data_IF_453610849501
#
_entry.id   IF_453610849501
#
_cell.length_a   1.000
_cell.length_b   1.000
_cell.length_c   1.000
_cell.angle_alpha   90.00
_cell.angle_beta   90.00
_cell.angle_gamma   90.00
#
_symmetry.space_group_name_H-M   'P 1'
#
loop_
_entity.id
_entity.type
_entity.pdbx_description
1 polymer ?
#
# COMPACT_ATOMS: atom_id res chain seq x y z
N UNK A 1 75.30 -53.11 -24.33
CA UNK A 1 75.02 -52.56 -26.16
C UNK A 1 73.81 -52.79 -26.90
N UNK A 2 73.74 -54.05 -26.80
CA UNK A 2 72.05 -54.55 -27.45
C UNK A 2 70.99 -53.99 -27.22
N UNK A 3 71.07 -53.64 -25.60
CA UNK A 3 69.39 -53.08 -25.25
C UNK A 3 69.67 -51.67 -25.43
N UNK A 4 70.50 -51.15 -25.88
CA UNK A 4 70.95 -49.37 -26.13
C UNK A 4 70.23 -49.84 -27.74
N UNK A 5 70.78 -50.46 -28.84
CA UNK A 5 70.79 -50.26 -29.89
C UNK A 5 69.07 -50.43 -30.14
N UNK A 6 68.48 -51.85 -29.26
CA UNK A 6 66.73 -51.54 -29.10
C UNK A 6 65.86 -50.60 -28.77
N UNK A 7 66.48 -50.00 -27.52
CA UNK A 7 65.64 -48.70 -26.94
C UNK A 7 65.46 -47.50 -28.26
N UNK A 8 66.89 -47.72 -29.26
CA UNK A 8 67.45 -46.38 -30.67
C UNK A 8 66.29 -46.78 -31.30
N UNK A 9 65.98 -48.10 -31.58
CA UNK A 9 65.52 -48.35 -32.66
C UNK A 9 63.45 -48.48 -32.42
N UNK A 10 63.42 -48.48 -31.21
CA UNK A 10 62.11 -48.09 -30.81
C UNK A 10 61.34 -46.87 -30.25
N UNK A 11 62.76 -45.94 -30.17
CA UNK A 11 62.42 -44.45 -29.64
C UNK A 11 62.01 -44.12 -31.48
N UNK A 12 63.17 -44.48 -32.36
CA UNK A 12 63.60 -43.86 -33.57
C UNK A 12 62.47 -44.18 -34.44
N UNK A 13 61.12 -45.43 -34.13
CA UNK A 13 60.39 -45.90 -34.61
C UNK A 13 58.93 -44.54 -33.98
N UNK A 14 59.09 -44.17 -32.72
CA UNK A 14 58.03 -43.62 -32.27
C UNK A 14 58.49 -42.26 -32.93
N UNK A 15 59.36 -41.71 -33.14
CA UNK A 15 59.76 -40.25 -33.14
C UNK A 15 59.40 -39.95 -34.91
N UNK A 16 59.77 -40.96 -35.79
CA UNK A 16 59.47 -41.52 -37.00
C UNK A 16 57.89 -41.27 -37.55
N UNK A 17 56.95 -41.93 -36.61
CA UNK A 17 55.37 -41.90 -36.46
C UNK A 17 55.31 -40.33 -36.06
N UNK A 18 55.89 -39.86 -35.76
CA UNK A 18 55.22 -37.84 -34.73
C UNK A 18 56.04 -37.10 -36.19
N UNK A 19 56.89 -37.70 -37.34
CA UNK A 19 57.61 -37.07 -38.24
C UNK A 19 58.72 -36.43 -37.77
N UNK A 20 59.16 -36.75 -36.98
CA UNK A 20 60.91 -36.61 -36.18
C UNK A 20 61.72 -36.96 -36.86
N UNK A 21 62.19 -37.54 -38.34
CA UNK A 21 63.38 -37.22 -39.10
C UNK A 21 64.67 -36.85 -38.92
N UNK A 22 65.33 -36.32 -37.76
CA UNK A 22 66.70 -36.09 -37.94
C UNK A 22 67.50 -37.15 -37.43
N UNK A 23 68.57 -37.02 -37.92
CA UNK A 23 69.57 -38.26 -37.50
C UNK A 23 69.75 -38.00 -35.57
N UNK A 24 69.84 -39.66 -34.96
CA UNK A 24 70.18 -39.47 -33.63
C UNK A 24 70.88 -40.58 -32.98
N UNK A 25 71.94 -39.79 -32.40
CA UNK A 25 72.61 -40.48 -31.68
C UNK A 25 72.60 -41.64 -30.95
N UNK A 26 73.19 -42.84 -30.63
CA UNK A 26 72.66 -43.54 -29.91
C UNK A 26 73.13 -42.71 -27.98
N UNK A 27 73.66 -42.03 -28.20
CA UNK A 27 74.27 -41.61 -26.59
C UNK A 27 72.85 -40.62 -26.44
N UNK A 28 72.34 -40.09 -27.02
CA UNK A 28 71.03 -39.07 -26.47
C UNK A 28 69.64 -39.93 -26.53
N UNK A 29 69.58 -41.17 -26.61
CA UNK A 29 68.56 -42.16 -26.33
C UNK A 29 67.62 -41.71 -25.52
N UNK A 30 68.59 -42.18 -23.55
CA UNK A 30 67.58 -41.78 -22.67
C UNK A 30 66.81 -40.32 -22.47
N UNK A 31 67.76 -39.39 -23.18
CA UNK A 31 67.27 -38.16 -22.60
C UNK A 31 66.16 -37.94 -23.46
N UNK A 32 66.26 -38.40 -24.68
CA UNK A 32 65.23 -38.48 -25.85
C UNK A 32 64.02 -38.83 -25.32
N UNK A 33 63.99 -39.80 -25.09
CA UNK A 33 63.30 -41.18 -24.48
C UNK A 33 62.08 -40.12 -23.35
N UNK A 34 62.89 -39.87 -22.36
CA UNK A 34 62.45 -39.11 -20.68
C UNK A 34 61.51 -37.80 -21.33
N UNK A 35 62.34 -36.99 -22.20
CA UNK A 35 61.68 -35.30 -22.65
C UNK A 35 60.51 -36.23 -23.91
N UNK A 36 60.51 -36.93 -24.46
CA UNK A 36 59.36 -37.51 -25.53
C UNK A 36 58.03 -37.85 -24.37
N UNK A 37 58.40 -38.76 -23.34
CA UNK A 37 57.60 -39.08 -22.04
C UNK A 37 57.13 -38.23 -21.91
N UNK A 38 57.71 -37.14 -21.22
CA UNK A 38 57.17 -35.72 -20.32
C UNK A 38 56.48 -35.35 -21.43
N UNK A 39 56.62 -34.84 -22.90
CA UNK A 39 55.80 -33.97 -24.09
C UNK A 39 54.54 -34.62 -24.07
N UNK A 40 54.45 -36.23 -23.82
CA UNK A 40 53.01 -37.17 -24.51
C UNK A 40 52.41 -37.13 -23.18
N UNK A 41 53.07 -36.66 -21.89
CA UNK A 41 52.22 -37.15 -20.34
C UNK A 41 51.39 -35.25 -20.46
N UNK A 42 52.30 -34.38 -21.06
CA UNK A 42 51.84 -33.04 -20.80
C UNK A 42 50.66 -32.87 -21.86
N UNK A 43 50.92 -33.34 -23.16
CA UNK A 43 50.14 -32.94 -23.91
C UNK A 43 48.62 -33.86 -23.27
N UNK A 44 48.77 -34.99 -23.45
CA UNK A 44 47.49 -35.49 -22.59
C UNK A 44 46.92 -35.08 -21.47
N UNK A 45 47.58 -34.30 -20.60
CA UNK A 45 46.97 -34.13 -19.12
C UNK A 45 47.00 -32.81 -19.61
N UNK A 46 47.35 -32.03 -20.47
CA UNK A 46 46.55 -30.91 -21.23
C UNK A 46 44.93 -31.23 -21.34
N UNK A 47 45.05 -31.95 -22.53
CA UNK A 47 44.00 -32.66 -23.43
C UNK A 47 42.86 -32.75 -22.29
N UNK A 48 43.40 -33.49 -21.22
CA UNK A 48 42.65 -33.55 -20.28
C UNK A 48 42.25 -32.84 -19.28
N UNK A 49 43.09 -31.71 -19.33
CA UNK A 49 42.42 -30.95 -18.36
C UNK A 49 41.28 -29.82 -19.09
N UNK A 50 41.66 -29.71 -20.54
CA UNK A 50 41.34 -28.97 -21.24
C UNK A 50 39.08 -29.57 -21.54
N UNK A 51 39.45 -30.47 -21.34
CA UNK A 51 37.91 -31.61 -21.56
C UNK A 51 37.10 -31.42 -20.23
N UNK A 52 38.24 -31.59 -19.31
CA UNK A 52 37.95 -30.95 -17.37
C UNK A 52 36.92 -29.80 -17.35
N UNK A 53 37.99 -28.37 -17.87
CA UNK A 53 37.59 -27.09 -17.69
C UNK A 53 35.97 -27.03 -18.66
N UNK A 54 36.49 -27.11 -20.03
CA UNK A 54 35.13 -27.30 -20.75
C UNK A 54 33.76 -28.11 -19.75
N UNK A 55 33.93 -28.97 -19.57
CA UNK A 55 32.43 -29.90 -18.44
C UNK A 55 32.44 -29.22 -17.57
N UNK A 56 33.02 -28.35 -16.73
CA UNK A 56 32.56 -27.17 -15.99
C UNK A 56 32.27 -26.23 -16.27
N UNK A 57 32.49 -25.21 -17.18
CA UNK A 57 32.05 -24.27 -17.83
C UNK A 57 30.44 -24.81 -18.13
N UNK A 58 30.42 -25.57 -18.81
CA UNK A 58 28.91 -26.18 -19.04
C UNK A 58 28.15 -26.83 -18.10
N UNK A 59 28.51 -27.34 -16.64
CA UNK A 59 28.08 -27.69 -15.37
C UNK A 59 27.59 -26.02 -15.29
N UNK A 60 28.50 -24.92 -15.26
CA UNK A 60 27.70 -23.58 -14.56
C UNK A 60 27.03 -23.05 -15.79
N UNK A 61 26.85 -23.06 -16.83
CA UNK A 61 25.78 -22.39 -17.18
C UNK A 61 24.74 -23.40 -17.03
N UNK A 62 24.66 -24.85 -16.25
CA UNK A 62 23.29 -25.57 -16.26
C UNK A 62 23.07 -25.25 -14.37
N UNK A 63 24.18 -24.52 -13.73
CA UNK A 63 23.59 -24.20 -12.60
C UNK A 63 23.48 -23.01 -12.20
N UNK A 64 22.65 -22.19 -13.22
CA UNK A 64 22.47 -20.73 -13.16
C UNK A 64 20.87 -20.76 -12.52
N UNK A 65 20.54 -21.51 -11.35
CA UNK A 65 19.01 -21.83 -11.27
C UNK A 65 19.30 -19.76 -10.25
N UNK A 66 20.04 -19.08 -10.36
CA UNK A 66 20.18 -18.19 -9.71
C UNK A 66 19.32 -16.81 -9.97
N UNK A 67 19.76 -17.49 -11.91
CA UNK A 67 19.24 -16.32 -13.18
C UNK A 67 17.81 -16.16 -12.94
N UNK A 68 16.87 -16.81 -12.92
CA UNK A 68 15.62 -16.14 -12.16
C UNK A 68 15.39 -15.37 -10.82
N UNK A 69 15.61 -15.70 -9.62
CA UNK A 69 15.88 -15.09 -8.59
C UNK A 69 16.25 -13.59 -8.72
N UNK A 70 18.02 -14.01 -9.53
CA UNK A 70 18.07 -12.29 -10.32
C UNK A 70 17.38 -10.91 -10.80
N UNK A 71 16.67 -11.88 -11.82
CA UNK A 71 15.82 -11.08 -13.07
C UNK A 71 14.39 -10.64 -11.55
N UNK A 72 13.91 -11.47 -10.47
CA UNK A 72 12.95 -11.62 -9.92
C UNK A 72 13.24 -10.02 -8.30
N UNK A 73 14.42 -10.24 -7.73
CA UNK A 73 14.82 -9.36 -7.47
C UNK A 73 15.22 -8.28 -7.91
N UNK A 74 16.09 -7.91 -9.30
CA UNK A 74 15.29 -7.13 -9.56
C UNK A 74 14.32 -6.37 -10.23
N UNK A 75 13.64 -6.78 -10.24
CA UNK A 75 11.83 -6.49 -10.50
C UNK A 75 11.57 -5.90 -9.33
N UNK A 76 11.32 -6.74 -8.11
CA UNK A 76 11.05 -6.42 -6.96
C UNK A 76 12.04 -4.81 -6.44
N UNK A 77 13.44 -4.56 -6.33
CA UNK A 77 13.96 -3.60 -6.32
C UNK A 77 13.46 -2.34 -7.29
N UNK A 78 13.43 -2.84 -8.29
CA UNK A 78 12.49 -1.24 -9.26
C UNK A 78 11.04 -1.23 -8.98
N UNK A 79 10.37 -2.21 -8.02
CA UNK A 79 8.89 -1.57 -7.49
C UNK A 79 8.91 -1.08 -6.21
N UNK A 80 9.62 -1.89 -5.22
CA UNK A 80 10.27 -0.86 -4.33
C UNK A 80 11.07 0.41 -4.39
N UNK A 81 11.45 1.09 -5.05
CA UNK A 81 11.68 1.95 -5.50
C UNK A 81 10.90 3.15 -6.47
N UNK A 82 9.89 2.18 -7.23
CA UNK A 82 8.79 3.03 -7.48
C UNK A 82 8.00 3.51 -6.12
N UNK A 83 7.64 2.84 -5.64
CA UNK A 83 6.76 2.72 -4.22
C UNK A 83 7.20 3.92 -3.57
N UNK A 84 8.74 3.42 -3.15
CA UNK A 84 8.68 4.80 -2.39
C UNK A 84 8.81 6.06 -2.99
N UNK A 85 9.49 6.28 -4.37
CA UNK A 85 8.71 7.57 -5.18
C UNK A 85 7.72 8.05 -4.99
N UNK A 86 6.34 7.00 -5.03
CA UNK A 86 5.18 7.16 -4.96
C UNK A 86 4.92 7.93 -3.62
N UNK A 87 5.52 6.92 -2.40
CA UNK A 87 5.13 7.36 -0.71
C UNK A 87 5.84 8.61 -0.81
N UNK A 88 7.31 9.59 -1.19
CA UNK A 88 7.74 10.20 -1.54
C UNK A 88 7.06 11.37 -1.26
N UNK A 89 6.41 11.06 -2.90
CA UNK A 89 5.44 12.15 -3.35
C UNK A 89 3.92 12.89 -3.05
N UNK A 90 3.34 11.76 -2.05
CA UNK A 90 2.43 11.36 -1.84
C UNK A 90 2.47 12.20 -0.22
N UNK A 91 3.22 12.02 0.56
CA UNK A 91 4.15 12.25 1.58
C UNK A 91 3.95 14.45 1.43
N UNK A 92 4.84 14.50 0.71
CA UNK A 92 4.99 15.91 -0.04
C UNK A 92 3.89 16.34 -0.12
N UNK A 93 2.73 15.63 -0.82
CA UNK A 93 1.72 16.62 -1.39
C UNK A 93 0.70 16.51 0.20
N UNK A 94 0.57 15.85 0.95
CA UNK A 94 0.13 15.68 2.44
C UNK A 94 0.68 16.68 3.24
N UNK A 95 2.10 17.31 2.97
CA UNK A 95 2.54 18.26 4.30
C UNK A 95 2.39 19.45 3.48
N UNK A 96 1.88 19.57 2.11
CA UNK A 96 1.66 20.80 1.64
C UNK A 96 0.57 21.11 2.27
N UNK A 97 -0.63 20.41 1.58
CA UNK A 97 -2.15 20.57 2.13
C UNK A 97 -2.20 20.57 3.56
N UNK A 98 -1.38 19.81 4.21
CA UNK A 98 -1.53 20.15 6.27
C UNK A 98 -1.11 21.47 6.18
N UNK A 99 0.18 22.10 5.49
CA UNK A 99 0.59 23.46 6.14
C UNK A 99 -0.61 24.56 5.36
N UNK A 100 -1.04 24.30 4.26
CA UNK A 100 -2.28 25.46 3.84
C UNK A 100 -3.41 25.37 4.57
N UNK A 101 -3.65 24.01 4.95
CA UNK A 101 -5.11 23.95 6.34
C UNK A 101 -4.56 24.63 7.38
N UNK A 102 -3.68 24.55 7.88
CA UNK A 102 -3.14 25.06 9.22
C UNK A 102 -3.38 26.64 8.78
N UNK A 103 -2.84 27.44 7.86
CA UNK A 103 -2.76 28.54 7.61
C UNK A 103 -3.69 29.26 7.78
N UNK A 104 -5.05 28.20 6.59
CA UNK A 104 -6.35 29.13 6.84
C UNK A 104 -7.00 28.75 7.96
N UNK A 105 -7.07 27.78 8.44
CA UNK A 105 -7.17 27.74 10.28
C UNK A 105 -6.81 28.69 11.37
N UNK A 106 -5.44 29.25 10.73
CA UNK A 106 -5.14 30.07 11.39
C UNK A 106 -5.85 31.51 11.18
N UNK A 107 -5.89 31.71 9.81
CA UNK A 107 -6.56 33.07 9.05
C UNK A 107 -7.69 32.85 9.78
N UNK A 108 -8.60 31.89 9.65
CA UNK A 108 -10.19 31.64 10.14
C UNK A 108 -10.39 32.43 11.20
N UNK A 109 -9.27 31.71 13.03
CA UNK A 109 -9.17 32.23 14.16
C UNK A 109 -8.69 33.76 14.20
N UNK A 110 -8.21 34.30 13.78
CA UNK A 110 -7.99 35.60 13.57
C UNK A 110 -9.23 36.42 13.28
N UNK A 111 -9.82 36.17 11.75
CA UNK A 111 -11.15 36.63 11.58
C UNK A 111 -11.99 36.72 12.94
N UNK A 112 -12.10 34.94 13.53
CA UNK A 112 -13.30 35.18 14.69
C UNK A 112 -12.93 36.26 15.75
N UNK A 113 -11.44 36.25 15.99
CA UNK A 113 -11.35 36.99 17.12
C UNK A 113 -11.81 38.18 17.00
N UNK A 114 -11.14 38.70 16.03
CA UNK A 114 -11.66 40.26 15.23
C UNK A 114 -13.32 40.46 15.21
N UNK A 115 -14.05 39.36 15.03
CA UNK A 115 -15.30 39.27 15.00
C UNK A 115 -15.73 39.70 16.11
N UNK A 116 -15.44 38.58 17.01
CA UNK A 116 -15.62 38.65 19.02
C UNK A 116 -15.25 39.90 19.17
N UNK A 117 -14.35 40.27 19.14
CA UNK A 117 -13.97 41.88 19.57
C UNK A 117 -14.81 42.80 18.90
N UNK A 118 -15.14 42.73 17.65
CA UNK A 118 -15.80 44.11 17.51
C UNK A 118 -17.56 43.91 17.49
N UNK A 119 -18.03 42.58 17.87
CA UNK A 119 -19.06 42.16 18.48
C UNK A 119 -19.43 42.66 19.71
N UNK A 120 -18.18 42.38 20.99
CA UNK A 120 -18.16 42.78 22.23
C UNK A 120 -18.25 44.54 22.08
N UNK A 121 -17.52 45.07 21.42
CA UNK A 121 -17.75 46.65 21.16
C UNK A 121 -19.24 47.05 20.76
N UNK A 122 -19.86 46.39 19.49
CA UNK A 122 -21.02 46.98 19.40
C UNK A 122 -22.06 46.75 20.80
N UNK A 123 -22.13 45.47 21.25
CA UNK A 123 -22.87 45.35 22.56
C UNK A 123 -22.78 46.51 23.46
N UNK A 124 -21.14 47.27 23.81
CA UNK A 124 -21.05 47.90 24.85
C UNK A 124 -21.62 49.50 23.94
N UNK A 125 -21.83 49.82 22.65
CA UNK A 125 -22.00 50.68 22.18
C UNK A 125 -23.42 50.78 22.30
N UNK A 126 -24.40 49.55 22.21
CA UNK A 126 -25.60 49.99 22.10
C UNK A 126 -26.07 49.89 23.91
N UNK A 127 -25.24 49.32 24.83
CA UNK A 127 -25.70 49.70 26.06
C UNK A 127 -26.04 50.71 26.66
N UNK A 128 -24.42 51.98 26.27
CA UNK A 128 -24.27 53.20 26.50
C UNK A 128 -25.24 53.94 25.82
N UNK A 129 -25.60 53.75 24.38
CA UNK A 129 -27.11 54.37 23.49
C UNK A 129 -28.30 54.06 24.42
N UNK A 130 -28.34 53.02 24.90
CA UNK A 130 -29.48 52.13 25.80
C UNK A 130 -29.58 53.75 27.24
N UNK A 131 -28.66 53.14 28.13
CA UNK A 131 -28.24 54.06 28.72
C UNK A 131 -29.13 55.82 28.39
N UNK A 132 -28.23 56.19 27.59
CA UNK A 132 -28.35 57.63 27.06
C UNK A 132 -30.23 58.11 26.93
N UNK A 133 -30.39 57.34 26.17
CA UNK A 133 -31.54 57.11 25.61
C UNK A 133 -33.23 57.04 27.28
N UNK A 134 -32.57 55.95 27.79
CA UNK A 134 -33.44 56.41 29.21
C UNK A 134 -33.47 57.67 29.93
N UNK A 135 -31.92 58.41 30.05
CA UNK A 135 -32.00 59.23 30.59
C UNK A 135 -32.72 60.58 29.71
N UNK A 136 -32.64 60.33 28.42
CA UNK A 136 -33.60 61.19 27.57
C UNK A 136 -35.34 61.21 27.71
N UNK A 137 -35.25 59.92 28.15
CA UNK A 137 -36.97 59.74 28.22
C UNK A 137 -37.09 59.74 29.75
N UNK A 138 -36.06 59.85 30.48
CA UNK A 138 -36.63 60.07 32.06
C UNK A 138 -36.57 61.71 32.38
N UNK A 139 -35.76 62.47 31.31
CA UNK A 139 -35.09 63.99 31.36
C UNK A 139 -36.71 64.34 30.73
N UNK A 140 -37.28 64.28 29.49
CA UNK A 140 -39.00 64.23 29.29
C UNK A 140 -39.84 63.79 30.21
N UNK A 141 -40.00 62.78 30.76
CA UNK A 141 -40.76 62.70 31.97
C UNK A 141 -40.96 63.89 32.91
N UNK A 142 -39.79 63.80 33.48
CA UNK A 142 -39.65 65.37 34.40
C UNK A 142 -40.00 66.50 33.79
N UNK A 143 -39.56 66.92 32.27
CA UNK A 143 -40.21 68.42 31.84
C UNK A 143 -41.71 68.30 31.77
N UNK A 144 -42.20 66.88 31.31
CA UNK A 144 -43.66 66.68 31.54
C UNK A 144 -44.43 66.82 32.83
N UNK A 145 -44.36 66.36 33.60
CA UNK A 145 -44.38 66.50 34.88
C UNK A 145 -43.99 67.94 35.63
N UNK A 146 -42.99 68.47 35.21
CA UNK A 146 -42.80 69.99 35.69
C UNK A 146 -43.71 71.42 34.90
N UNK A 147 -44.25 70.88 33.47
CA UNK A 147 -45.01 71.24 32.61
C UNK A 147 -46.60 71.44 33.26
N UNK A 148 -47.06 70.09 33.89
CA UNK A 148 -48.22 69.81 34.54
C UNK A 148 -48.34 70.52 35.73
N UNK A 149 -47.31 70.96 36.61
CA UNK A 149 -47.22 71.75 37.62
C UNK A 149 -47.48 73.18 37.35
N UNK A 150 -46.95 73.39 36.21
CA UNK A 150 -46.99 75.07 35.95
C UNK A 150 -48.13 75.55 35.99
N UNK A 151 -48.55 76.12 37.50
CA UNK A 151 -49.85 77.02 37.06
C UNK A 151 -49.57 78.10 36.58
N UNK A 152 -50.42 78.38 35.48
CA UNK A 152 -50.45 79.32 34.50
C UNK A 152 -51.47 80.49 35.53
N UNK A 153 -51.30 81.24 36.48
CA UNK A 153 -52.36 82.06 37.26
C UNK A 153 -52.67 83.25 35.85
N UNK A 154 -53.59 82.87 35.18
CA UNK A 154 -54.54 83.70 34.98
C UNK A 154 -55.11 84.82 35.55
N UNK A 155 -54.84 86.09 36.01
CA UNK A 155 -56.19 86.66 37.19
C UNK A 155 -57.33 86.52 36.58
N UNK A 156 -58.30 85.25 36.84
CA UNK A 156 -59.68 85.40 36.32
C UNK A 156 -60.43 84.18 36.20
N UNK A 157 -60.89 83.64 37.16
CA UNK A 157 -62.01 82.71 37.11
C UNK A 157 -61.26 81.29 36.57
N UNK A 158 -62.02 80.74 37.49
CA UNK A 158 -61.88 78.96 37.22
C UNK A 158 -62.34 78.58 35.96
N UNK A 159 -61.12 77.89 35.39
CA UNK A 159 -61.36 76.92 34.05
C UNK A 159 -60.48 75.73 34.44
N UNK A 160 -61.17 74.93 34.36
CA UNK A 160 -60.35 73.36 34.93
C UNK A 160 -59.48 73.19 33.22
N UNK A 161 -58.42 73.41 32.96
CA UNK A 161 -58.01 73.56 31.85
C UNK A 161 -56.99 71.99 31.88
N UNK A 162 -57.99 70.66 30.72
CA UNK A 162 -57.85 69.54 30.64
C UNK A 162 -56.71 69.68 30.14
N UNK A 163 -55.87 68.82 30.95
CA UNK A 163 -55.06 68.02 30.37
C UNK A 163 -55.25 66.92 29.53
N UNK A 164 -55.86 66.65 28.71
CA UNK A 164 -55.81 66.17 27.42
C UNK A 164 -54.69 66.22 26.62
N UNK A 165 -53.78 65.62 26.28
CA UNK A 165 -53.00 65.47 25.17
C UNK A 165 -54.03 65.97 23.75
N UNK A 166 -53.90 66.58 23.44
CA UNK A 166 -54.39 66.82 21.89
C UNK A 166 -53.96 65.71 21.46
N UNK A 167 -54.97 64.71 20.84
CA UNK A 167 -55.48 63.91 20.04
C UNK A 167 -55.93 64.98 18.64
N UNK A 168 -55.13 64.68 17.51
CA UNK A 168 -55.81 65.12 16.67
C UNK A 168 -56.92 64.23 15.91
N UNK A 169 -58.24 64.54 16.04
CA UNK A 169 -59.56 64.28 15.53
C UNK A 169 -59.12 63.90 13.23
N UNK A 170 -58.55 62.95 13.14
CA UNK A 170 -58.64 62.76 11.50
C UNK A 170 -60.41 62.51 11.50
N UNK A 171 -60.15 63.59 10.65
CA UNK A 171 -61.91 63.59 9.62
C UNK A 171 -61.85 62.31 8.52
N UNK A 172 -63.03 62.15 8.75
CA UNK A 172 -63.06 61.38 7.35
C UNK A 172 -62.10 60.28 7.14
N UNK A 173 -61.79 59.32 6.64
CA UNK A 173 -61.43 58.60 5.68
C UNK A 173 -62.21 58.79 4.55
N UNK A 174 -61.72 59.31 2.78
CA UNK A 174 -62.60 59.31 2.13
C UNK A 174 -63.22 58.33 1.66
N UNK A 175 -64.32 58.41 1.16
CA UNK A 175 -65.05 57.11 -0.08
C UNK A 175 -64.24 57.09 -1.00
N UNK A 176 -63.71 56.24 -0.99
CA UNK A 176 -63.11 55.77 -3.01
C UNK A 176 -64.49 55.82 -3.29
N UNK A 177 -64.67 56.45 -4.49
CA UNK A 177 -65.85 56.26 -5.53
C UNK A 177 -64.61 56.09 -7.22
N UNK A 178 -65.19 55.03 -7.74
CA UNK A 178 -64.63 54.67 -8.76
C UNK A 178 -64.58 55.92 -9.87
N UNK A 179 -63.27 55.70 -10.42
CA UNK A 179 -62.96 56.54 -11.99
C UNK A 179 -64.31 57.44 -12.79
N UNK A 180 -63.72 58.54 -13.29
CA UNK A 180 -63.62 58.76 -14.89
C UNK A 180 -62.70 59.94 -15.06
N UNK A 181 -61.71 60.42 -15.88
CA UNK A 181 -61.29 61.03 -16.75
C UNK A 181 -61.17 62.31 -16.40
N UNK A 182 -59.75 62.62 -16.20
CA UNK A 182 -59.74 64.38 -16.44
C UNK A 182 -57.99 64.58 -16.65
N UNK A 183 -58.01 64.73 -17.89
CA UNK A 183 -56.33 64.95 -18.38
C UNK A 183 -56.63 66.78 -17.33
N UNK A 184 -55.41 66.77 -16.22
CA UNK A 184 -54.95 68.22 -16.25
C UNK A 184 -53.56 67.93 -15.26
N UNK A 185 -52.72 68.58 -15.90
CA UNK A 185 -51.70 68.75 -15.37
C UNK A 185 -51.89 69.65 -14.18
N UNK A 186 -51.26 68.78 -13.23
CA UNK A 186 -51.19 70.00 -11.73
C UNK A 186 -50.47 69.74 -10.86
N UNK A 187 -48.99 69.87 -10.99
CA UNK A 187 -47.81 70.31 -9.99
C UNK A 187 -48.93 70.31 -8.63
N UNK A 188 -48.78 68.83 -7.92
CA UNK A 188 -49.79 68.50 -6.69
C UNK A 188 -48.32 69.13 -6.04
N UNK A 189 -48.83 70.04 -5.06
CA UNK A 189 -47.56 70.60 -4.31
C UNK A 189 -47.25 69.29 -3.19
N UNK A 190 -46.96 68.83 -3.32
CA UNK A 190 -45.93 67.21 -2.82
C UNK A 190 -46.35 67.18 -1.22
N UNK A 191 -47.41 66.88 -0.77
CA UNK A 191 -47.76 66.96 0.55
C UNK A 191 -46.50 66.54 1.21
N UNK A 192 -46.34 67.30 2.03
CA UNK A 192 -44.32 66.79 2.96
C UNK A 192 -44.75 65.34 3.47
N UNK A 193 -45.90 65.19 3.79
CA UNK A 193 -46.47 63.80 4.93
C UNK A 193 -46.31 62.97 4.26
N UNK A 194 -46.89 63.21 2.51
CA UNK A 194 -46.95 61.93 1.46
C UNK A 194 -45.57 61.79 1.11
N UNK A 195 -44.89 62.68 1.01
CA UNK A 195 -43.12 62.45 0.46
C UNK A 195 -42.85 61.86 1.70
N UNK A 196 -43.09 61.73 2.78
CA UNK A 196 -41.82 61.21 3.90
C UNK A 196 -42.67 60.08 4.19
N UNK A 197 -44.45 59.65 3.72
CA UNK A 197 -44.33 58.34 3.90
C UNK A 197 -43.68 57.58 2.37
N UNK A 198 -44.03 57.88 1.47
CA UNK A 198 -43.20 57.10 0.54
C UNK A 198 -41.77 57.16 0.53
N UNK A 199 -41.16 57.71 1.23
CA UNK A 199 -39.45 57.87 1.24
C UNK A 199 -39.01 56.65 1.79
N UNK A 200 -40.33 57.13 3.60
CA UNK A 200 -40.39 55.64 4.53
C UNK A 200 -40.44 54.41 3.71
N UNK A 201 -41.67 54.37 2.95
CA UNK A 201 -41.55 53.12 2.49
C UNK A 201 -40.51 52.81 1.02
N UNK A 202 -39.82 53.56 0.56
CA UNK A 202 -38.96 53.48 -0.71
C UNK A 202 -37.65 53.32 0.39
N UNK A 203 -37.35 53.58 1.42
CA UNK A 203 -36.27 53.32 2.90
C UNK A 203 -36.55 52.17 3.00
N UNK A 204 -37.77 51.13 3.47
CA UNK A 204 -38.16 50.27 3.89
C UNK A 204 -37.96 48.89 2.60
N UNK A 205 -38.24 49.19 1.14
CA UNK A 205 -37.93 48.39 0.10
C UNK A 205 -36.43 48.12 -0.11
N UNK A 206 -35.98 49.30 -0.22
CA UNK A 206 -34.62 49.08 -0.02
C UNK A 206 -34.18 48.27 1.10
N UNK A 207 -34.26 48.25 1.98
CA UNK A 207 -33.71 47.37 3.38
C UNK A 207 -33.93 46.01 2.93
N UNK A 208 -35.18 45.88 2.60
CA UNK A 208 -35.91 44.60 2.30
C UNK A 208 -35.21 43.75 1.12
N UNK A 209 -35.23 45.06 -0.09
CA UNK A 209 -34.51 44.39 -1.24
C UNK A 209 -33.06 43.60 -1.28
N UNK A 210 -32.30 44.50 -0.27
CA UNK A 210 -30.87 44.44 0.26
C UNK A 210 -30.80 43.04 1.13
N UNK A 211 -31.83 42.63 2.07
CA UNK A 211 -32.19 41.32 2.61
C UNK A 211 -32.31 40.36 1.97
N UNK A 212 -33.00 40.27 0.78
CA UNK A 212 -33.48 39.48 -0.09
C UNK A 212 -32.25 39.22 -0.81
N UNK A 213 -31.61 39.73 -1.43
CA UNK A 213 -30.55 39.85 -2.12
C UNK A 213 -29.15 39.25 -1.37
N UNK A 214 -29.12 39.50 -0.23
CA UNK A 214 -28.02 39.08 0.93
C UNK A 214 -28.53 37.07 1.62
N UNK A 215 -30.10 36.72 1.52
CA UNK A 215 -30.28 35.85 1.72
C UNK A 215 -30.04 35.28 0.19
N UNK A 216 -30.60 35.67 -1.21
CA UNK A 216 -30.02 34.64 -2.03
C UNK A 216 -29.03 34.41 -2.52
N UNK A 217 -27.46 35.12 -2.03
CA UNK A 217 -26.71 35.00 -2.35
C UNK A 217 -26.12 34.01 -0.98
N UNK A 218 -26.54 33.84 0.27
CA UNK A 218 -26.29 32.91 0.92
C UNK A 218 -26.88 31.53 0.31
N UNK A 219 -27.73 31.45 -0.06
CA UNK A 219 -28.19 30.15 -0.65
C UNK A 219 -27.63 29.73 -1.81
N UNK A 220 -27.14 30.48 -2.61
CA UNK A 220 -26.14 30.14 -3.68
C UNK A 220 -25.18 29.22 -3.27
N UNK A 221 -24.69 30.03 -1.76
CA UNK A 221 -23.31 29.96 -2.00
C UNK A 221 -23.56 28.17 -0.97
N UNK A 222 -24.59 27.99 -0.33
CA UNK A 222 -25.29 26.70 0.49
C UNK A 222 -25.22 26.23 -0.55
N UNK A 223 -26.04 25.73 -1.54
CA UNK A 223 -26.36 25.08 -2.84
C UNK A 223 -25.24 24.60 -3.23
N UNK A 224 -23.78 25.73 -3.60
CA UNK A 224 -22.64 25.08 -3.68
C UNK A 224 -21.70 24.16 -3.10
N UNK A 225 -22.02 24.52 -1.75
CA UNK A 225 -21.44 23.71 -0.98
C UNK A 225 -22.12 22.40 -1.04
N UNK A 226 -23.24 22.35 -0.87
CA UNK A 226 -23.98 20.99 -1.08
C UNK A 226 -24.09 20.69 -2.22
N UNK A 227 -23.36 21.11 -2.97
CA UNK A 227 -23.13 20.44 -4.72
C UNK A 227 -21.64 19.44 -4.34
N UNK A 228 -21.08 20.44 -3.85
CA UNK A 228 -19.58 19.74 -3.14
C UNK A 228 -19.01 18.83 -2.50
N UNK A 229 -20.20 18.72 -1.16
CA UNK A 229 -20.36 17.84 -0.15
C UNK A 229 -20.82 16.53 -0.44
N UNK A 230 -21.87 16.51 -1.56
CA UNK A 230 -22.93 15.21 -2.17
C UNK A 230 -21.66 14.80 -3.41
N UNK A 231 -20.73 15.40 -4.04
CA UNK A 231 -20.08 15.06 -5.20
C UNK A 231 -18.75 13.92 -4.12
N UNK A 232 -18.41 14.43 -2.90
CA UNK A 232 -17.53 13.80 -1.70
C UNK A 232 -18.11 12.58 -1.48
N UNK A 233 -19.43 12.66 -1.41
CA UNK A 233 -19.82 11.77 -0.75
C UNK A 233 -19.96 10.41 -1.59
N UNK A 234 -20.55 10.85 -3.06
CA UNK A 234 -21.01 10.02 -3.75
C UNK A 234 -19.12 9.27 -4.22
N UNK A 235 -18.13 9.97 -4.27
CA UNK A 235 -16.64 9.03 -4.18
C UNK A 235 -16.37 8.57 -2.78
N UNK A 236 -16.77 8.76 -2.18
CA UNK A 236 -16.45 7.65 -0.46
C UNK A 236 -17.30 6.73 -0.70
N UNK A 237 -18.17 6.94 -1.18
CA UNK A 237 -19.45 5.82 -1.13
C UNK A 237 -18.95 4.41 -2.13
N UNK A 238 -18.64 5.10 -3.58
CA UNK A 238 -17.79 4.28 -4.00
C UNK A 238 -16.20 3.88 -4.11
N UNK A 239 -15.46 4.55 -3.73
CA UNK A 239 -14.42 4.24 -2.60
C UNK A 239 -14.95 2.83 -1.49
N UNK A 240 -16.19 2.92 -0.64
CA UNK A 240 -16.32 2.00 0.13
C UNK A 240 -16.49 0.83 -0.26
N UNK A 241 -17.27 0.88 -1.28
CA UNK A 241 -17.74 -0.33 -2.50
C UNK A 241 -16.58 -1.03 -2.69
N UNK A 242 -15.79 -0.42 -3.72
CA UNK A 242 -14.57 -1.06 -4.11
C UNK A 242 -13.64 -1.43 -3.32
N UNK A 243 -13.26 -1.30 -1.77
CA UNK A 243 -12.51 -1.86 -0.68
C UNK A 243 -13.16 -2.98 -0.24
N UNK A 244 -14.95 -2.63 -0.58
CA UNK A 244 -15.44 -3.88 0.31
C UNK A 244 -15.97 -5.17 -0.59
N UNK A 245 -15.39 -5.32 -1.83
CA UNK A 245 -15.15 -5.81 -2.75
C UNK A 245 -13.74 -6.83 -2.77
N UNK A 246 -12.60 -5.65 -2.51
CA UNK A 246 -11.37 -6.48 -2.32
C UNK A 246 -11.10 -7.90 -0.97
N UNK A 247 -11.71 -6.78 0.00
CA UNK A 247 -11.96 -7.41 1.44
C UNK A 247 -12.64 -8.41 1.29
N UNK A 248 -13.53 -9.12 0.82
CA UNK A 248 -14.71 -10.28 0.42
C UNK A 248 -13.92 -11.30 -0.81
N UNK A 249 -12.95 -10.60 -1.92
CA UNK A 249 -12.17 -11.36 -2.85
C UNK A 249 -10.86 -11.97 -1.95
N UNK A 250 -9.89 -11.03 -1.01
CA UNK A 250 -9.05 -11.49 0.15
C UNK A 250 -9.66 -12.37 0.47
N UNK A 251 -11.18 -12.51 1.41
CA UNK A 251 -11.74 -13.31 2.55
C UNK A 251 -12.17 -14.70 1.73
N UNK A 252 -12.38 -14.68 0.24
CA UNK A 252 -12.67 -15.63 -0.47
C UNK A 252 -11.17 -16.81 -0.68
N UNK A 253 -9.94 -15.99 -1.16
CA UNK A 253 -8.76 -16.54 -1.49
C UNK A 253 -8.40 -17.00 0.11
N UNK A 254 -8.15 -16.47 1.30
CA UNK A 254 -7.85 -16.94 2.56
C UNK A 254 -8.53 -18.22 2.99
N UNK A 255 -10.19 -18.34 2.75
CA UNK A 255 -10.78 -19.66 2.70
C UNK A 255 -10.08 -20.55 1.91
N UNK A 256 -10.07 -20.34 0.42
CA UNK A 256 -9.71 -21.41 -0.59
C UNK A 256 -8.53 -22.18 -0.28
N UNK A 257 -7.24 -21.20 0.62
CA UNK A 257 -5.86 -21.32 0.77
C UNK A 257 -5.97 -22.32 2.30
N UNK A 258 -6.73 -22.08 3.34
CA UNK A 258 -6.58 -22.63 4.33
C UNK A 258 -7.59 -23.99 4.09
N UNK A 259 -8.62 -24.32 3.17
CA UNK A 259 -8.74 -25.68 2.75
C UNK A 259 -7.94 -26.50 1.76
N UNK A 260 -6.63 -25.74 1.30
CA UNK A 260 -6.34 -26.48 0.39
C UNK A 260 -4.87 -26.73 1.55
N UNK A 261 -4.41 -26.03 2.15
CA UNK A 261 -3.65 -26.08 3.53
C UNK A 261 -3.84 -27.41 4.30
N UNK A 262 -5.41 -27.68 4.61
CA UNK A 262 -6.08 -28.69 4.92
C UNK A 262 -5.88 -29.64 4.64
N UNK A 263 -6.32 -30.23 3.63
CA UNK A 263 -6.44 -31.06 2.34
C UNK A 263 -4.51 -31.75 2.41
N UNK A 264 -3.85 -31.02 2.11
CA UNK A 264 -2.47 -31.17 2.44
C UNK A 264 -1.70 -31.47 3.13
N UNK A 265 -2.15 -31.41 4.50
CA UNK A 265 -1.85 -32.11 5.99
C UNK A 265 -2.20 -33.52 6.05
N UNK A 266 -3.66 -33.33 5.62
CA UNK A 266 -4.47 -34.72 5.10
C UNK A 266 -3.73 -35.69 4.52
N UNK A 267 -2.97 -35.55 3.34
CA UNK A 267 -2.30 -35.88 2.89
C UNK A 267 -0.91 -35.93 2.74
N UNK A 268 -0.16 -35.32 3.64
CA UNK A 268 0.77 -35.85 4.75
C UNK A 268 0.90 -36.73 5.62
N UNK A 269 -0.01 -37.01 6.57
CA UNK A 269 -0.20 -37.60 7.58
C UNK A 269 -0.39 -39.09 6.97
N UNK A 270 -1.31 -39.13 5.83
CA UNK A 270 -1.02 -40.43 4.97
C UNK A 270 0.24 -41.00 4.38
N UNK A 271 0.84 -39.63 4.05
CA UNK A 271 2.67 -40.34 3.59
C UNK A 271 2.90 -40.60 4.88
N UNK A 272 3.18 -40.03 5.75
CA UNK A 272 3.79 -40.53 6.87
C UNK A 272 3.27 -41.84 7.19
N UNK A 273 2.44 -42.09 7.54
CA UNK A 273 1.35 -43.47 7.77
C UNK A 273 2.24 -44.49 6.80
N UNK A 274 2.36 -44.74 5.17
CA UNK A 274 2.62 -45.22 4.32
C UNK A 274 4.11 -45.26 4.47
N UNK A 275 5.09 -44.58 5.39
CA UNK A 275 6.27 -44.47 5.54
C UNK A 275 6.49 -45.33 6.50
N UNK A 276 5.93 -45.53 7.00
CA UNK A 276 5.58 -45.78 8.63
C UNK A 276 5.83 -48.11 7.96
N UNK A 277 4.61 -48.05 6.93
CA UNK A 277 4.62 -48.97 6.66
C UNK A 277 5.77 -49.88 6.15
N UNK A 278 6.29 -48.86 4.72
CA UNK A 278 7.31 -49.42 3.87
C UNK A 278 8.14 -49.52 5.13
N UNK A 279 8.66 -48.86 6.01
CA UNK A 279 10.02 -49.04 6.64
C UNK A 279 10.00 -50.40 7.91
N UNK A 280 8.40 -51.12 8.07
CA UNK A 280 8.26 -52.17 8.53
C UNK A 280 8.38 -53.56 7.58
N UNK A 281 8.32 -52.86 6.31
CA UNK A 281 7.75 -54.07 5.07
C UNK A 281 9.95 -54.19 4.88
N UNK A 282 10.62 -53.26 5.04
CA UNK A 282 11.94 -53.32 4.70
C UNK A 282 12.73 -53.91 5.62
N UNK A 283 12.16 -53.58 7.14
CA UNK A 283 13.31 -54.47 8.27
C UNK A 283 12.49 -55.91 8.00
N UNK A 284 11.86 -56.36 7.73
CA UNK A 284 11.00 -57.60 7.37
C UNK A 284 11.81 -58.25 6.40
N UNK A 285 11.69 -57.86 5.15
CA UNK A 285 12.62 -58.17 4.10
C UNK A 285 14.37 -58.06 4.12
N UNK A 286 15.05 -57.28 5.18
CA UNK A 286 16.47 -57.79 5.95
C UNK A 286 16.46 -58.62 6.50
N UNK A 287 15.63 -58.82 7.49
CA UNK A 287 15.36 -59.69 8.64
C UNK A 287 15.80 -61.39 7.62
N UNK A 288 14.40 -61.56 7.17
CA UNK A 288 14.72 -62.52 5.72
C UNK A 288 15.99 -62.71 4.92
N UNK A 289 16.46 -61.94 4.43
CA UNK A 289 17.47 -62.12 3.97
C UNK A 289 18.73 -62.29 4.77
N UNK A 290 18.75 -61.27 5.96
CA UNK A 290 19.61 -62.18 6.94
C UNK A 290 20.07 -63.46 7.26
N UNK A 291 18.23 -64.22 7.36
CA UNK A 291 18.36 -65.64 7.45
C UNK A 291 18.58 -66.48 6.62
N UNK A 292 18.55 -66.26 5.17
CA UNK A 292 18.72 -66.74 4.15
C UNK A 292 20.30 -67.03 3.86
N UNK A 293 20.88 -65.71 4.10
CA UNK A 293 22.58 -66.10 4.05
C UNK A 293 23.24 -67.18 5.05
N UNK A 294 22.62 -66.70 6.20
CA UNK A 294 23.39 -67.95 7.35
C UNK A 294 22.77 -69.47 6.55
N UNK A 295 21.86 -69.80 6.03
CA UNK A 295 20.92 -71.10 5.83
C UNK A 295 22.71 -71.48 4.71
N UNK A 296 22.37 -70.35 3.77
CA UNK A 296 23.26 -70.97 2.46
C UNK A 296 25.09 -71.25 2.83
N UNK A 297 25.47 -70.00 3.62
CA UNK A 297 26.52 -70.17 4.76
C UNK A 297 26.06 -71.46 4.98
N UNK A 298 25.39 -72.01 5.88
CA UNK A 298 25.06 -73.27 6.35
C UNK A 298 25.66 -74.38 5.33
N UNK A 299 24.86 -74.03 4.58
CA UNK A 299 25.01 -75.29 2.93
C UNK A 299 26.46 -75.74 2.57
N UNK A 300 27.09 -74.47 2.52
CA UNK A 300 28.12 -74.11 1.68
C UNK A 300 29.35 -75.04 2.84
N UNK A 301 29.20 -74.63 4.29
CA UNK A 301 29.95 -75.85 5.20
C UNK A 301 30.25 -77.06 5.03
N UNK A 302 28.49 -77.33 4.93
CA UNK A 302 28.44 -79.03 5.31
C UNK A 302 29.02 -79.40 3.94
N UNK A 303 29.00 -78.93 2.83
CA UNK A 303 29.40 -79.61 1.97
C UNK A 303 30.66 -79.01 1.46
N UNK A 304 31.40 -78.29 1.86
CA UNK A 304 32.82 -78.25 2.36
C UNK A 304 33.52 -79.24 3.39
N UNK A 305 32.54 -79.70 4.27
CA UNK A 305 32.98 -80.94 5.30
C UNK A 305 32.89 -81.54 4.30
N UNK A 306 31.81 -82.07 3.62
CA UNK A 306 31.58 -83.65 3.06
C UNK A 306 32.69 -84.07 1.95
N UNK A 307 32.93 -82.61 0.78
CA UNK A 307 33.92 -82.72 0.21
C UNK A 307 35.57 -83.21 1.01
N UNK A 308 35.83 -82.28 1.84
CA UNK A 308 36.94 -82.55 2.43
C UNK A 308 37.20 -84.34 3.14
N UNK A 309 36.05 -84.43 3.88
CA UNK A 309 35.89 -86.26 3.68
C UNK A 309 36.09 -86.84 2.65
N UNK A 310 35.59 -86.59 1.66
CA UNK A 310 35.77 -87.27 0.34
C UNK A 310 37.03 -87.19 -0.11
N UNK A 311 37.70 -86.05 0.11
CA UNK A 311 38.85 -86.01 -0.20
C UNK A 311 39.75 -86.98 0.08
N UNK A 312 39.47 -87.10 1.60
CA UNK A 312 40.80 -87.91 2.49
C UNK A 312 40.15 -89.34 2.19
N UNK A 313 39.09 -89.42 1.66
CA UNK A 313 38.81 -91.51 1.42
C UNK A 313 39.06 -91.38 0.39
N UNK A 314 39.27 -90.41 -0.68
CA UNK A 314 39.64 -90.65 -1.76
C UNK A 314 41.52 -90.88 -1.73
N UNK A 315 42.43 -90.33 -1.22
CA UNK A 315 43.50 -90.01 -0.59
C UNK A 315 44.13 -91.60 -0.07
N UNK A 316 43.34 -91.86 0.76
CA UNK A 316 43.74 -93.39 0.99
C UNK A 316 43.43 -94.48 0.07
N UNK A 317 42.54 -94.83 0.01
CA UNK A 317 42.56 -95.25 -1.70
C UNK A 317 43.13 -95.48 -2.86
N UNK A 318 43.53 -94.35 -2.94
CA UNK A 318 44.91 -93.84 -3.57
C UNK A 318 46.11 -95.14 -3.35
N UNK A 319 46.13 -94.39 -2.17
CA UNK A 319 47.14 -95.42 -1.04
C UNK A 319 47.86 -96.51 -1.37
N UNK A 320 45.43 -97.36 -1.03
CA UNK A 320 45.66 -98.61 -1.18
C UNK A 320 46.16 -99.29 -2.54
N UNK A 321 45.61 -98.53 -3.44
CA UNK A 321 45.89 -98.98 -4.85
C UNK A 321 47.17 -98.91 -5.38
N UNK A 322 48.11 -98.07 -4.64
CA UNK A 322 49.75 -97.69 -4.81
C UNK A 322 50.33 -98.94 -4.35
N UNK A 323 49.82 -99.45 -3.16
CA UNK A 323 50.40 -100.64 -2.34
C UNK A 323 49.86 -102.07 -3.35
N UNK A 324 48.71 -101.92 -3.89
CA UNK A 324 48.57 -103.34 -5.00
C UNK A 324 49.39 -103.52 -5.78
N UNK A 325 49.48 -102.23 -6.65
CA UNK A 325 50.28 -102.35 -7.68
C UNK A 325 51.65 -102.84 -8.20
N UNK A 326 52.10 -102.60 -6.19
CA UNK A 326 53.85 -103.55 -6.35
C UNK A 326 53.75 -104.86 -5.85
#
# INVERSE_FOLDING_TARGET
IIMAQQKFVNLRKRLDQFGYRQPLGIESVPLVEKLFSDLIHTTESFKNYKFKKHKQEKNIDSIDHSEPYRVDNAKLMQENNELHLKLLKANSEINNLTSEMKETLKRLENQNEDLMFLNSQYIQTIKNLEKESKHKSDHIEKLLQNSMNAVVETPGGKKNISFRRPRMDIDSTLSISNEINSKKNNEIPSDPYVADLLTMADSRNEELTQENAKIQKKNEDLEKRYSSLKNEVDYLQQANRDMEKKQQQAEQLYSDVLAENKALKERNEELCSELVVLNKVYKNIEKEKYKGDREVDGQINTLQNESNENLLKNADLNKKVYKLKK
#
